data_IF_022681800646
#
_entry.id   IF_022681800646
#
_cell.length_a   1.000
_cell.length_b   1.000
_cell.length_c   1.000
_cell.angle_alpha   90.00
_cell.angle_beta   90.00
_cell.angle_gamma   90.00
#
_symmetry.space_group_name_H-M   'P 1'
#
loop_
_entity.id
_entity.type
_entity.pdbx_description
1 polymer ?
#
# COMPACT_ATOMS: atom_id res chain seq x y z
N UNK A 1 16.37 -1.69 4.42
CA UNK A 1 16.54 -3.12 3.84
C UNK A 1 15.14 -3.60 3.84
N UNK A 2 14.97 -3.86 2.23
CA UNK A 2 12.95 -4.70 2.03
C UNK A 2 13.46 -6.08 1.96
N UNK A 3 14.16 -7.33 3.10
CA UNK A 3 14.01 -8.20 3.09
C UNK A 3 12.98 -9.09 4.04
N UNK A 4 11.89 -8.54 4.31
CA UNK A 4 10.89 -9.49 5.24
C UNK A 4 9.54 -9.32 4.16
N UNK A 5 9.44 -8.95 3.21
CA UNK A 5 8.31 -9.50 2.41
C UNK A 5 8.36 -10.67 1.18
N UNK A 6 8.16 -11.72 2.23
CA UNK A 6 7.96 -12.89 0.74
C UNK A 6 7.27 -12.80 0.11
N UNK A 7 5.98 -11.82 -0.13
CA UNK A 7 5.67 -11.67 -1.26
C UNK A 7 5.46 -11.31 -2.81
N UNK A 8 5.29 -12.03 -3.51
CA UNK A 8 5.75 -11.97 -4.81
C UNK A 8 5.09 -10.45 -5.43
N UNK A 9 5.56 -9.79 -5.78
CA UNK A 9 5.52 -8.40 -6.44
C UNK A 9 3.68 -8.37 -7.01
N UNK A 10 3.42 -9.16 -7.76
CA UNK A 10 1.91 -8.94 -8.49
C UNK A 10 0.92 -9.46 -7.41
N UNK A 11 1.26 -10.21 -5.97
CA UNK A 11 0.08 -10.84 -5.16
C UNK A 11 0.22 -9.11 -4.22
N UNK A 12 0.97 -8.60 -4.22
CA UNK A 12 1.39 -7.07 -3.64
C UNK A 12 0.60 -6.09 -4.48
N UNK A 13 0.63 -5.71 -6.01
CA UNK A 13 -0.42 -5.18 -6.47
C UNK A 13 -1.69 -5.68 -6.68
N UNK A 14 -1.85 -6.76 -6.79
CA UNK A 14 -3.60 -7.59 -6.45
C UNK A 14 -4.01 -6.64 -4.99
N UNK A 15 -3.42 -6.77 -3.91
CA UNK A 15 -3.33 -6.32 -2.53
C UNK A 15 -3.98 -4.85 -2.40
N UNK A 16 -3.26 -3.78 -3.10
CA UNK A 16 -2.86 -2.51 -3.36
C UNK A 16 -4.06 -2.35 -4.22
N UNK A 17 -4.83 -2.99 -5.39
CA UNK A 17 -5.75 -2.98 -6.37
C UNK A 17 -6.85 -3.18 -5.22
N UNK A 18 -7.07 -4.19 -4.98
CA UNK A 18 -8.23 -4.25 -4.04
C UNK A 18 -8.31 -3.55 -2.54
N UNK A 19 -7.44 -2.67 -2.15
CA UNK A 19 -7.27 -2.38 -0.67
C UNK A 19 -7.33 -3.36 0.06
N UNK A 20 -7.05 -4.68 0.30
CA UNK A 20 -7.22 -5.28 0.95
C UNK A 20 -6.13 -5.36 2.81
N UNK A 21 -6.89 -4.62 3.30
CA UNK A 21 -6.65 -4.72 5.02
C UNK A 21 -6.28 -5.69 5.84
N UNK A 22 -6.05 -7.42 5.45
CA UNK A 22 -5.75 -8.47 5.68
C UNK A 22 -4.40 -8.86 4.89
N UNK A 23 -4.23 -8.25 3.89
CA UNK A 23 -2.80 -8.76 3.31
C UNK A 23 -1.59 -7.71 3.56
N UNK A 24 -1.77 -6.32 3.56
CA UNK A 24 -1.50 -5.23 3.68
C UNK A 24 -2.00 -4.44 4.66
N UNK A 25 -0.58 -4.40 5.73
CA UNK A 25 -0.78 -3.22 7.15
C UNK A 25 -0.38 -1.51 6.19
N UNK A 26 -0.69 -1.12 7.84
CA UNK A 26 -0.30 0.46 7.63
C UNK A 26 1.18 0.96 7.11
N UNK A 27 1.88 0.31 7.88
CA UNK A 27 3.58 0.48 7.86
C UNK A 27 4.02 -0.28 6.43
N UNK A 28 3.49 -1.25 5.64
CA UNK A 28 3.76 -1.63 4.59
C UNK A 28 3.05 -0.70 3.56
N UNK A 29 1.82 0.12 4.00
CA UNK A 29 1.21 0.91 2.85
C UNK A 29 2.33 2.02 2.96
N UNK A 30 2.85 2.62 4.11
CA UNK A 30 3.43 3.61 3.69
C UNK A 30 4.39 3.55 3.07
N UNK A 31 5.20 2.25 3.51
CA UNK A 31 6.52 2.16 2.59
C UNK A 31 6.27 2.25 0.72
N UNK A 32 5.24 1.41 0.84
CA UNK A 32 5.09 1.56 -0.78
C UNK A 32 4.60 3.11 -1.43
N UNK A 33 3.76 4.12 -0.33
CA UNK A 33 4.05 5.63 -0.56
C UNK A 33 5.21 6.15 -0.92
N UNK A 34 6.27 6.04 0.21
CA UNK A 34 7.85 6.11 -0.13
C UNK A 34 8.50 5.71 -1.17
N UNK A 35 8.25 4.25 -1.50
CA UNK A 35 8.93 4.11 -2.84
C UNK A 35 7.91 4.41 -4.29
N UNK A 36 6.81 4.94 -4.34
CA UNK A 36 6.24 5.35 -5.48
C UNK A 36 7.05 5.99 -6.12
N UNK A 37 7.19 5.55 -7.38
CA UNK A 37 8.05 6.33 -8.76
C UNK A 37 7.41 7.82 -8.83
N UNK A 38 8.47 8.69 -8.79
CA UNK A 38 8.24 9.82 -9.85
C UNK A 38 7.57 10.25 -10.63
N UNK A 39 7.07 11.35 -11.22
CA UNK A 39 6.64 11.12 -12.89
C UNK A 39 8.12 11.29 -13.24
N UNK A 40 9.20 11.81 -13.03
CA UNK A 40 10.27 11.74 -14.09
C UNK A 40 10.70 10.13 -14.23
N UNK A 41 10.79 9.07 -13.12
CA UNK A 41 11.09 7.98 -13.30
C UNK A 41 10.04 7.11 -14.35
N UNK A 42 8.66 7.62 -13.68
CA UNK A 42 7.44 7.18 -14.74
C UNK A 42 7.35 7.69 -16.03
N UNK A 43 8.11 8.71 -16.46
CA UNK A 43 8.68 8.99 -17.71
C UNK A 43 9.29 8.62 -17.84
N UNK A 44 10.74 8.19 -17.96
CA UNK A 44 11.84 7.44 -18.21
C UNK A 44 11.78 5.57 -18.90
N UNK A 45 10.70 5.33 -17.41
CA UNK A 45 10.42 3.78 -18.25
C UNK A 45 9.13 3.93 -19.31
N UNK A 46 8.42 4.38 -19.44
CA UNK A 46 7.93 4.93 -20.91
C UNK A 46 8.37 4.76 -21.79
N UNK A 47 9.37 5.46 -21.74
CA UNK A 47 10.31 5.75 -22.86
C UNK A 47 11.19 4.61 -23.06
N UNK A 48 11.65 3.37 -22.21
CA UNK A 48 12.29 2.91 -22.67
C UNK A 48 12.06 1.88 -23.61
N UNK A 49 12.74 1.68 -24.69
CA UNK A 49 12.64 0.95 -25.92
C UNK A 49 13.04 -0.55 -25.82
N UNK A 50 14.04 -0.80 -24.80
CA UNK A 50 14.77 -2.31 -24.53
C UNK A 50 13.83 -3.04 -23.84
N UNK A 51 14.47 -4.43 -23.55
CA UNK A 51 14.05 -5.50 -22.84
C UNK A 51 13.11 -5.45 -21.79
N UNK A 52 12.26 -5.33 -21.59
CA UNK A 52 12.01 -4.90 -19.61
C UNK A 52 12.25 -6.45 -18.62
N UNK A 53 12.89 -7.07 -19.47
CA UNK A 53 13.37 -8.34 -18.58
C UNK A 53 14.77 -8.24 -17.92
N UNK A 54 15.51 -6.94 -18.72
CA UNK A 54 16.80 -6.58 -18.65
C UNK A 54 16.81 -5.62 -17.30
N UNK A 55 15.91 -5.13 -17.29
CA UNK A 55 15.46 -3.88 -15.74
C UNK A 55 15.63 -4.42 -14.37
N UNK A 56 16.27 -3.36 -13.73
CA UNK A 56 16.73 -3.81 -12.65
C UNK A 56 15.69 -4.32 -11.64
N UNK A 57 15.59 -4.96 -10.37
CA UNK A 57 14.50 -5.17 -9.63
C UNK A 57 13.44 -4.05 -9.41
N UNK A 58 14.29 -3.40 -8.93
CA UNK A 58 13.93 -1.47 -8.41
C UNK A 58 12.57 -1.11 -9.90
N UNK A 59 13.02 -1.19 -10.69
CA UNK A 59 12.62 -0.61 -12.07
C UNK A 59 11.32 -1.77 -12.60
N UNK A 60 11.60 -2.56 -12.40
CA UNK A 60 10.49 -4.10 -12.47
C UNK A 60 9.45 -3.46 -11.61
N UNK A 61 10.06 -3.07 -10.34
CA UNK A 61 8.96 -2.69 -9.24
C UNK A 61 7.98 -1.74 -9.38
N UNK A 62 8.25 -0.65 -10.30
CA UNK A 62 8.00 0.53 -10.78
C UNK A 62 7.02 0.47 -11.62
N UNK A 63 7.33 -0.25 -12.61
CA UNK A 63 7.08 -1.05 -13.93
C UNK A 63 5.37 -1.76 -13.35
N UNK A 64 5.40 -2.90 -12.66
CA UNK A 64 4.45 -2.96 -11.46
C UNK A 64 3.18 -2.13 -11.15
N UNK A 65 3.79 -1.63 -10.87
CA UNK A 65 3.38 0.25 -9.41
C UNK A 65 2.23 0.52 -10.68
N UNK A 66 3.08 1.24 -11.72
CA UNK A 66 2.64 1.76 -13.17
C UNK A 66 1.35 0.82 -13.67
N UNK A 67 0.79 -0.24 -13.34
CA UNK A 67 -0.17 -0.98 -13.99
C UNK A 67 -1.30 -0.24 -13.20
N UNK A 68 -0.93 0.13 -11.74
CA UNK A 68 -2.26 0.84 -10.80
C UNK A 68 -2.68 1.84 -11.07
N UNK A 69 -3.73 2.39 -11.78
CA UNK A 69 -4.15 3.47 -11.95
C UNK A 69 -4.21 4.31 -10.79
N UNK A 70 -3.55 5.62 -11.10
CA UNK A 70 -3.82 6.46 -10.03
C UNK A 70 -2.75 5.89 -8.83
N UNK A 71 -1.62 5.48 -8.63
CA UNK A 71 -1.28 4.51 -7.77
C UNK A 71 -1.04 5.17 -6.42
N UNK A 72 -0.52 6.49 -6.65
CA UNK A 72 -0.14 7.59 -5.49
C UNK A 72 -1.29 7.62 -4.72
N UNK A 73 -2.78 8.13 -5.60
CA UNK A 73 -3.96 8.34 -4.44
C UNK A 73 -4.65 7.12 -3.82
N UNK A 74 -4.46 5.97 -4.77
CA UNK A 74 -5.05 4.99 -4.46
C UNK A 74 -4.25 4.36 -2.64
N UNK A 75 -2.85 4.39 -2.93
CA UNK A 75 -2.34 4.08 -1.45
C UNK A 75 -2.66 5.19 -0.44
N UNK A 76 -2.86 6.54 -0.82
CA UNK A 76 -3.24 7.41 -0.04
C UNK A 76 -4.57 7.22 1.14
N UNK A 77 -5.55 6.41 -0.20
CA UNK A 77 -7.35 6.09 0.23
C UNK A 77 -6.79 5.09 0.76
N UNK A 78 -6.16 3.93 0.44
CA UNK A 78 -5.82 2.67 1.47
C UNK A 78 -5.21 2.78 2.59
N UNK A 79 -4.43 3.83 3.37
CA UNK A 79 -3.54 4.18 4.00
C UNK A 79 -4.50 5.19 4.66
N UNK A 80 -5.45 5.71 4.56
CA UNK A 80 -6.44 6.57 5.61
C UNK A 80 -7.63 5.62 5.45
N UNK A 81 -8.27 4.72 4.66
CA UNK A 81 -9.21 3.52 5.06
C UNK A 81 -8.52 2.68 6.21
N UNK A 82 -7.16 2.40 6.14
CA UNK A 82 -6.72 1.08 7.99
C UNK A 82 -7.00 2.67 9.04
N UNK A 83 -6.30 3.40 8.27
CA UNK A 83 -5.97 4.28 9.76
C UNK A 83 -7.38 4.68 10.46
N UNK A 84 -8.76 5.11 9.58
CA UNK A 84 -9.84 4.99 10.10
C UNK A 84 -10.58 4.11 10.95
N UNK A 85 -10.72 2.79 10.31
CA UNK A 85 -11.33 1.46 10.66
C UNK A 85 -10.21 1.10 11.98
N UNK A 86 -9.32 1.63 12.39
CA UNK A 86 -8.68 1.65 13.55
C UNK A 86 -9.24 2.37 14.39
N UNK A 87 -9.31 3.68 14.19
CA UNK A 87 -10.01 4.79 14.88
C UNK A 87 -10.91 4.33 15.33
N UNK A 88 -12.44 3.73 14.47
CA UNK A 88 -13.30 3.96 14.68
C UNK A 88 -13.47 2.59 15.77
N UNK A 89 -12.41 1.51 15.51
CA UNK A 89 -12.99 0.30 16.39
C UNK A 89 -12.62 0.60 17.94
N UNK A 90 -11.54 1.75 17.96
CA UNK A 90 -10.89 2.15 19.16
C UNK A 90 -11.74 2.81 19.78
N UNK A 91 -12.89 3.63 19.25
CA UNK A 91 -13.66 4.63 19.55
C UNK A 91 -14.85 3.78 20.30
N UNK A 92 -15.14 2.70 19.35
CA UNK A 92 -16.41 1.57 19.87
C UNK A 92 -16.04 0.88 21.13
N UNK A 93 -14.91 -0.17 21.02
CA UNK A 93 -14.20 -0.29 22.34
C UNK A 93 -14.47 0.32 23.34
N UNK A 94 -14.14 1.66 23.52
CA UNK A 94 -13.98 2.94 24.68
C UNK A 94 -15.45 3.07 25.17
N UNK A 95 -16.54 2.81 24.27
CA UNK A 95 -17.78 3.02 24.66
C UNK A 95 -18.24 1.52 25.17
N UNK A 96 -18.20 0.62 24.96
CA UNK A 96 -18.56 -0.44 25.27
C UNK A 96 -17.46 -0.78 27.21
N UNK A 97 -16.68 -0.35 27.15
CA UNK A 97 -15.42 -0.86 27.91
C UNK A 97 -15.83 0.56 29.50
N UNK A 98 -16.25 1.55 28.75
CA UNK A 98 -17.35 2.86 29.85
C UNK A 98 -18.46 1.89 30.44
N UNK A 99 -19.33 1.34 29.27
CA UNK A 99 -20.52 0.87 29.73
C UNK A 99 -20.43 0.01 30.98
N UNK A 100 -19.40 -0.87 30.81
CA UNK A 100 -19.40 -2.34 31.53
C UNK A 100 -18.69 -1.45 32.67
N UNK A 101 -17.79 -0.64 32.95
CA UNK A 101 -16.92 -0.24 34.04
C UNK A 101 -18.06 0.85 35.03
N UNK A 102 -19.38 1.59 34.41
CA UNK A 102 -20.31 2.38 35.21
C UNK A 102 -21.41 1.71 35.17
N UNK A 103 -21.66 0.90 34.45
CA UNK A 103 -22.89 -0.16 35.03
C UNK A 103 -23.04 -1.32 36.06
N UNK A 104 -21.64 -1.39 36.31
CA UNK A 104 -21.07 -2.45 37.51
C UNK A 104 -21.00 -2.04 38.57
#
# INVERSE_FOLDING_TARGET
>A
MLTKVKMPLPDMMAAVLAMDESVLDVDQVKNLIKFCPTKEEMELLKGYTGDKENLEKCEQYFLELMKVPRVESKLRVFSFKIQFLSHVRKSVKLKIMKKILFFG
#
